data_IF_334866667517
#
_entry.id   IF_334866667517
#
_cell.length_a   1.000
_cell.length_b   1.000
_cell.length_c   1.000
_cell.angle_alpha   90.00
_cell.angle_beta   90.00
_cell.angle_gamma   90.00
#
_symmetry.space_group_name_H-M   'P 1'
#
loop_
_entity.id
_entity.type
_entity.pdbx_description
1 polymer ?
#
# COMPACT_ATOMS: atom_id res chain seq x y z
N UNK A 1 -22.22 -42.20 50.56
CA UNK A 1 -21.74 -40.89 49.56
C UNK A 1 -22.77 -40.41 48.56
N UNK A 2 -23.09 -38.66 48.82
CA UNK A 2 -23.98 -38.16 48.00
C UNK A 2 -23.00 -37.60 47.16
N UNK A 3 -22.88 -37.90 45.82
CA UNK A 3 -22.40 -37.26 44.67
C UNK A 3 -22.83 -35.87 44.60
N UNK A 4 -22.18 -34.31 44.84
CA UNK A 4 -22.45 -33.30 44.50
C UNK A 4 -22.67 -33.04 42.99
N UNK A 5 -23.87 -32.77 42.54
CA UNK A 5 -23.98 -32.33 41.21
C UNK A 5 -22.60 -31.19 40.86
N UNK A 6 -22.28 -31.07 39.97
CA UNK A 6 -21.59 -30.23 39.36
C UNK A 6 -22.40 -29.10 38.73
N UNK A 7 -22.77 -28.18 39.34
CA UNK A 7 -23.35 -26.93 38.72
C UNK A 7 -22.55 -26.46 37.10
N UNK A 8 -22.26 -26.66 36.71
CA UNK A 8 -21.34 -25.86 35.36
C UNK A 8 -22.69 -24.53 35.58
N UNK A 9 -22.55 -23.52 36.02
CA UNK A 9 -23.59 -21.89 36.00
C UNK A 9 -22.71 -21.43 34.44
N UNK A 10 -23.26 -21.01 33.85
CA UNK A 10 -23.00 -20.36 32.88
C UNK A 10 -22.12 -18.87 33.16
N UNK A 11 -20.78 -18.88 33.32
CA UNK A 11 -20.39 -17.65 34.15
C UNK A 11 -19.71 -16.53 32.74
N UNK A 12 -20.06 -15.45 33.28
CA UNK A 12 -19.97 -14.27 32.41
C UNK A 12 -18.38 -13.92 32.70
N UNK A 13 -17.62 -13.28 31.50
CA UNK A 13 -15.86 -12.44 31.77
C UNK A 13 -16.30 -11.42 31.40
N UNK A 14 -16.95 -10.29 32.15
CA UNK A 14 -16.99 -8.80 32.20
C UNK A 14 -16.07 -8.11 31.85
N UNK A 15 -14.99 -8.37 32.18
CA UNK A 15 -13.45 -7.60 31.62
C UNK A 15 -13.21 -7.82 30.14
N UNK A 16 -13.81 -8.87 29.40
CA UNK A 16 -13.84 -9.30 28.07
C UNK A 16 -14.82 -8.94 27.25
N UNK A 17 -16.36 -9.73 27.72
CA UNK A 17 -17.06 -9.32 27.03
C UNK A 17 -18.29 -8.04 28.02
N UNK A 18 -17.38 -6.62 27.25
CA UNK A 18 -18.25 -5.43 27.68
C UNK A 18 -18.80 -4.54 26.70
N UNK A 19 -20.35 -4.09 27.14
CA UNK A 19 -20.89 -3.23 25.87
C UNK A 19 -20.30 -1.87 26.02
N UNK A 20 -19.19 -1.19 26.87
CA UNK A 20 -18.59 -0.45 26.53
C UNK A 20 -17.07 -0.54 25.56
N UNK A 21 -16.89 -1.66 25.53
CA UNK A 21 -15.86 -1.65 24.30
C UNK A 21 -16.50 -2.08 23.25
N UNK A 22 -17.65 -2.45 22.91
CA UNK A 22 -18.19 -3.12 21.41
C UNK A 22 -18.89 -0.87 20.96
N UNK A 23 -19.46 -0.27 21.81
CA UNK A 23 -19.91 1.09 21.97
C UNK A 23 -18.33 2.12 21.56
N UNK A 24 -17.24 1.44 22.37
CA UNK A 24 -16.26 2.68 21.92
C UNK A 24 -15.58 2.04 20.29
N UNK A 25 -15.27 1.01 19.96
CA UNK A 25 -15.04 0.15 18.51
C UNK A 25 -16.03 0.71 18.09
N UNK A 26 -17.17 0.83 17.95
CA UNK A 26 -18.42 1.24 16.95
C UNK A 26 -18.03 2.81 16.53
N UNK A 27 -17.88 3.86 18.15
CA UNK A 27 -17.13 5.05 17.16
C UNK A 27 -15.83 5.46 16.97
N UNK A 28 -15.02 4.72 17.42
CA UNK A 28 -13.80 4.91 16.65
C UNK A 28 -13.60 4.17 15.25
N UNK A 29 -14.27 3.16 14.59
CA UNK A 29 -14.39 3.19 13.26
C UNK A 29 -15.17 4.01 12.79
N UNK A 30 -16.14 4.72 13.12
CA UNK A 30 -16.94 5.87 12.39
C UNK A 30 -16.71 6.82 12.18
N UNK A 31 -15.46 7.03 13.56
CA UNK A 31 -14.67 8.22 13.13
C UNK A 31 -13.48 8.00 11.89
N UNK A 32 -13.16 6.91 12.03
CA UNK A 32 -12.04 6.82 10.79
C UNK A 32 -12.96 6.66 9.69
N UNK A 33 -14.16 5.94 9.51
CA UNK A 33 -14.63 5.91 8.19
C UNK A 33 -14.93 7.25 7.63
N UNK A 34 -15.71 8.09 8.36
CA UNK A 34 -15.42 9.42 8.32
C UNK A 34 -15.02 10.19 7.51
N UNK A 35 -13.60 10.03 8.09
CA UNK A 35 -12.37 10.67 7.66
C UNK A 35 -12.12 10.23 6.48
N UNK A 36 -12.31 9.10 6.28
CA UNK A 36 -12.08 8.21 4.67
C UNK A 36 -12.73 8.64 3.24
N UNK A 37 -13.96 8.97 4.13
CA UNK A 37 -14.92 9.13 3.04
C UNK A 37 -14.64 11.03 2.77
N UNK A 38 -14.26 11.84 3.44
CA UNK A 38 -13.57 13.21 3.50
C UNK A 38 -12.43 12.81 2.21
N UNK A 39 -11.16 11.73 2.48
CA UNK A 39 -10.55 12.06 1.93
C UNK A 39 -10.94 11.33 0.35
N UNK A 40 -11.78 10.14 0.49
CA UNK A 40 -12.54 10.41 -1.20
C UNK A 40 -12.83 11.56 -1.81
N UNK A 41 -13.60 12.06 -1.17
CA UNK A 41 -13.84 13.42 -2.10
C UNK A 41 -12.53 14.07 -2.57
N UNK A 42 -11.73 14.14 -1.83
CA UNK A 42 -10.55 15.16 -2.00
C UNK A 42 -10.00 13.94 -3.16
N UNK A 43 -9.97 12.97 -3.35
CA UNK A 43 -9.15 12.34 -4.04
C UNK A 43 -9.64 12.05 -5.09
N UNK A 44 -11.39 12.13 -5.22
CA UNK A 44 -12.20 12.42 -6.69
C UNK A 44 -11.74 13.86 -7.31
N UNK A 45 -11.50 14.55 -6.45
CA UNK A 45 -11.32 15.54 -7.26
C UNK A 45 -10.27 15.62 -7.80
N UNK A 46 -8.69 15.29 -6.97
CA UNK A 46 -7.28 14.76 -7.40
C UNK A 46 -7.44 14.28 -8.75
N UNK A 47 -8.68 13.32 -8.94
CA UNK A 47 -8.53 12.37 -10.08
C UNK A 47 -9.32 13.36 -11.48
N UNK A 48 -10.55 14.12 -11.54
CA UNK A 48 -10.57 15.20 -12.07
C UNK A 48 -9.44 16.21 -12.62
N UNK A 49 -8.91 16.85 -11.41
CA UNK A 49 -7.99 17.87 -11.64
C UNK A 49 -6.96 17.53 -12.38
N UNK A 50 -6.22 16.19 -12.72
CA UNK A 50 -5.53 15.40 -13.19
C UNK A 50 -5.78 14.59 -14.39
N UNK A 51 -6.89 14.75 -14.59
CA UNK A 51 -7.43 14.25 -15.60
C UNK A 51 -7.29 12.74 -15.85
N UNK A 52 -6.78 12.24 -14.94
CA UNK A 52 -6.30 10.69 -14.67
C UNK A 52 -6.67 9.05 -15.84
N UNK A 53 -8.24 9.61 -16.14
CA UNK A 53 -8.80 9.13 -17.40
C UNK A 53 -7.81 8.80 -18.52
N UNK A 54 -7.40 10.20 -18.71
CA UNK A 54 -6.70 10.21 -19.81
C UNK A 54 -5.71 9.18 -19.94
N UNK A 55 -5.23 8.46 -18.29
CA UNK A 55 -3.87 7.91 -18.72
C UNK A 55 -4.41 6.25 -18.02
N UNK A 56 -5.67 6.47 -18.53
CA UNK A 56 -6.16 4.99 -18.48
C UNK A 56 -6.03 4.18 -17.03
N UNK A 57 -6.36 5.31 -16.35
CA UNK A 57 -6.94 5.26 -15.03
C UNK A 57 -8.59 5.37 -14.38
N UNK A 58 -9.35 4.33 -14.79
CA UNK A 58 -10.59 4.44 -14.35
C UNK A 58 -11.19 4.68 -12.61
N UNK A 59 -12.00 5.40 -12.46
CA UNK A 59 -12.61 6.06 -11.29
C UNK A 59 -12.70 4.69 -10.24
N UNK A 60 -12.78 3.46 -10.87
CA UNK A 60 -13.41 2.08 -10.40
C UNK A 60 -11.52 1.81 -9.51
N UNK A 61 -10.62 1.85 -10.82
CA UNK A 61 -9.10 1.31 -10.20
C UNK A 61 -9.10 2.71 -9.16
N UNK A 62 -9.13 3.67 -8.63
CA UNK A 62 -8.76 4.41 -7.77
C UNK A 62 -9.64 4.16 -6.57
N UNK A 63 -10.87 4.27 -6.42
CA UNK A 63 -11.41 3.16 -5.84
C UNK A 63 -10.95 2.21 -4.71
N UNK A 64 -10.85 1.09 -5.61
CA UNK A 64 -10.29 0.16 -5.15
C UNK A 64 -8.43 0.46 -4.53
N UNK A 65 -7.53 1.34 -4.95
CA UNK A 65 -6.65 1.61 -4.74
C UNK A 65 -6.59 2.22 -3.11
N UNK A 66 -7.80 3.80 -3.27
CA UNK A 66 -7.89 3.94 -1.94
C UNK A 66 -8.67 3.23 -1.20
N UNK A 67 -9.55 2.39 -1.27
CA UNK A 67 -9.81 0.88 -0.39
C UNK A 67 -8.67 0.18 0.05
N UNK A 68 -7.73 0.04 -0.63
CA UNK A 68 -6.46 -0.96 -0.40
C UNK A 68 -5.76 -0.04 0.75
N UNK A 69 -5.43 0.93 0.85
CA UNK A 69 -4.50 1.96 1.38
C UNK A 69 -5.67 1.75 2.85
N UNK A 70 -6.63 2.70 2.80
CA UNK A 70 -7.25 2.75 4.10
C UNK A 70 -7.82 1.93 4.75
N UNK A 71 -7.66 0.60 4.25
CA UNK A 71 -7.96 -1.05 4.80
C UNK A 71 -6.59 -1.65 5.42
N UNK A 72 -4.89 -0.97 4.73
CA UNK A 72 -4.05 -1.14 5.29
C UNK A 72 -3.54 -0.24 6.49
N UNK A 73 -3.68 0.86 6.24
CA UNK A 73 -3.70 2.27 7.23
C UNK A 73 -4.78 3.10 7.18
N UNK A 74 -5.77 2.54 8.08
CA UNK A 74 -6.68 3.24 8.94
C UNK A 74 -6.80 4.11 9.93
N UNK A 75 -5.66 4.41 10.66
CA UNK A 75 -5.45 5.30 11.44
C UNK A 75 -5.68 7.05 10.90
N UNK A 76 -6.10 8.25 11.23
CA UNK A 76 -6.39 9.49 11.39
C UNK A 76 -5.16 9.90 11.50
N UNK A 77 -4.38 9.73 11.92
CA UNK A 77 -2.81 10.48 12.44
C UNK A 77 -1.86 9.97 11.01
N UNK A 78 -2.48 8.74 10.06
CA UNK A 78 -1.60 8.39 9.25
C UNK A 78 -2.23 8.78 7.79
N UNK A 79 -2.89 9.89 8.06
CA UNK A 79 -3.54 10.13 6.49
C UNK A 79 -2.51 10.30 5.40
N UNK A 80 -1.28 11.34 5.97
CA UNK A 80 -0.23 10.92 4.85
C UNK A 80 0.15 9.86 4.13
N UNK A 81 0.74 8.61 4.92
CA UNK A 81 1.29 7.81 4.95
C UNK A 81 0.23 7.15 3.46
N UNK A 82 -1.27 7.45 4.11
CA UNK A 82 -1.78 6.42 3.36
C UNK A 82 -2.44 7.11 1.93
N UNK A 83 -2.80 8.52 1.88
CA UNK A 83 -2.75 9.28 0.51
C UNK A 83 -1.33 9.17 -0.29
N UNK A 84 -0.18 9.10 0.36
CA UNK A 84 0.88 8.42 -0.80
C UNK A 84 0.79 7.30 -1.11
N UNK A 85 0.59 6.46 -0.21
CA UNK A 85 0.48 5.09 -1.03
C UNK A 85 -0.75 4.78 -2.46
N UNK A 86 -1.93 5.69 -2.20
CA UNK A 86 -2.63 5.58 -2.82
C UNK A 86 -2.16 6.34 -4.74
N UNK A 87 -1.49 7.40 -4.67
CA UNK A 87 -1.19 8.61 -5.30
C UNK A 87 0.17 7.75 -6.01
N UNK A 88 1.10 7.02 -5.16
CA UNK A 88 2.41 6.85 -5.58
C UNK A 88 1.78 5.13 -6.79
N UNK A 89 0.48 4.45 -5.88
CA UNK A 89 0.35 3.33 -6.90
C UNK A 89 -0.24 3.54 -7.94
N UNK A 90 -0.99 4.64 -7.93
CA UNK A 90 -1.06 4.98 -9.09
C UNK A 90 -0.46 5.34 -10.22
N UNK A 91 0.48 6.86 -9.91
CA UNK A 91 1.90 6.90 -10.30
C UNK A 91 2.56 5.79 -10.97
N UNK A 92 3.18 4.66 -10.34
CA UNK A 92 3.25 3.86 -10.84
C UNK A 92 2.24 3.39 -11.82
N UNK A 93 1.61 2.90 -12.03
CA UNK A 93 0.69 2.24 -12.55
C UNK A 93 0.58 3.06 -14.33
N UNK A 94 0.50 4.37 -14.31
CA UNK A 94 0.79 5.38 -15.47
C UNK A 94 1.96 5.07 -15.97
N UNK A 95 3.17 4.97 -15.40
CA UNK A 95 3.97 5.28 -15.48
C UNK A 95 4.25 3.80 -16.29
N UNK A 96 4.32 2.55 -15.72
CA UNK A 96 4.32 1.66 -16.31
C UNK A 96 3.43 1.17 -17.41
N UNK A 97 2.17 1.47 -17.75
CA UNK A 97 1.37 1.44 -18.12
C UNK A 97 1.79 2.26 -19.78
N UNK A 98 1.38 3.66 -19.71
CA UNK A 98 1.52 4.42 -20.46
C UNK A 98 3.08 5.15 -21.01
N UNK A 99 3.78 4.89 -20.13
CA UNK A 99 4.62 5.82 -20.48
C UNK A 99 6.12 4.37 -20.71
N UNK A 100 6.06 3.28 -20.60
CA UNK A 100 7.10 2.15 -21.04
C UNK A 100 6.88 1.35 -21.39
N UNK A 101 5.16 1.67 -22.01
CA UNK A 101 5.11 -0.20 -23.17
C UNK A 101 4.98 0.77 -24.25
N UNK A 102 5.49 1.66 -25.00
CA UNK A 102 5.36 2.33 -26.54
C UNK A 102 6.89 2.52 -26.68
N UNK A 103 7.51 1.86 -27.55
CA UNK A 103 8.48 2.28 -28.66
C UNK A 103 10.21 2.57 -28.29
N UNK A 104 10.82 1.84 -27.71
CA UNK A 104 12.06 1.95 -27.80
C UNK A 104 12.69 3.04 -27.75
N UNK A 105 12.00 4.13 -27.09
CA UNK A 105 12.82 5.67 -26.86
C UNK A 105 12.66 5.60 -25.38
N UNK A 106 12.64 4.63 -24.47
CA UNK A 106 13.06 4.58 -22.72
C UNK A 106 13.78 5.73 -22.59
N UNK A 107 15.37 6.02 -23.07
CA UNK A 107 16.34 6.85 -22.72
C UNK A 107 15.73 8.13 -22.77
N UNK A 108 15.66 8.26 -24.06
CA UNK A 108 14.95 10.10 -24.99
C UNK A 108 13.66 10.01 -23.70
N UNK A 109 12.60 9.19 -23.37
CA UNK A 109 11.56 9.65 -23.04
C UNK A 109 12.13 9.49 -21.08
N UNK A 110 12.92 9.10 -21.02
CA UNK A 110 13.04 8.86 -19.28
C UNK A 110 14.06 10.37 -19.38
N UNK A 111 15.13 10.91 -19.71
CA UNK A 111 15.77 12.24 -19.90
C UNK A 111 14.71 13.48 -19.91
N UNK A 112 13.49 13.43 -20.77
CA UNK A 112 12.73 14.02 -21.11
C UNK A 112 11.87 14.19 -19.39
N UNK A 113 11.16 13.31 -19.01
CA UNK A 113 10.17 13.11 -17.69
C UNK A 113 11.45 13.54 -16.63
N UNK A 114 12.33 12.89 -16.45
CA UNK A 114 13.36 13.55 -15.58
C UNK A 114 13.48 14.67 -15.04
N UNK A 115 13.76 15.29 -16.50
CA UNK A 115 14.23 16.90 -16.56
C UNK A 115 12.74 17.37 -16.26
N UNK A 116 11.42 17.01 -16.99
CA UNK A 116 10.32 17.91 -16.26
C UNK A 116 10.06 17.90 -15.12
N UNK A 117 10.41 16.62 -14.54
CA UNK A 117 10.28 16.28 -12.65
C UNK A 117 11.09 17.34 -11.80
N UNK A 118 12.61 17.33 -12.13
CA UNK A 118 12.99 18.22 -12.23
C UNK A 118 12.95 20.15 -12.83
N UNK A 119 12.95 20.31 -13.38
CA UNK A 119 12.49 21.79 -14.03
C UNK A 119 11.35 22.75 -13.56
N UNK A 120 10.23 21.57 -13.20
CA UNK A 120 8.87 22.52 -12.94
C UNK A 120 8.19 22.98 -14.39
N UNK A 121 8.61 22.43 -15.35
CA UNK A 121 8.27 22.93 -17.06
C UNK A 121 8.00 21.65 -17.78
N UNK A 122 6.31 21.67 -17.78
CA UNK A 122 5.92 20.56 -18.90
C UNK A 122 4.87 19.55 -18.37
N UNK A 123 3.82 18.99 -18.63
CA UNK A 123 2.63 18.01 -18.20
C UNK A 123 2.33 17.70 -16.53
N UNK A 124 1.48 17.05 -16.59
CA UNK A 124 0.80 16.81 -15.30
C UNK A 124 1.31 16.13 -14.28
N UNK A 125 2.87 15.52 -14.36
CA UNK A 125 3.24 14.67 -13.72
C UNK A 125 3.98 15.01 -12.82
N UNK A 126 5.00 16.23 -13.09
CA UNK A 126 5.77 16.69 -11.95
C UNK A 126 5.32 17.44 -10.97
N UNK A 127 3.82 17.88 -11.47
CA UNK A 127 2.72 18.37 -9.94
C UNK A 127 2.53 17.21 -9.16
N UNK A 128 2.51 16.02 -9.57
CA UNK A 128 1.53 14.54 -8.90
C UNK A 128 2.73 14.88 -7.63
N UNK A 129 4.04 14.71 -7.98
CA UNK A 129 5.85 14.40 -7.06
C UNK A 129 5.04 16.08 -6.04
N UNK A 130 5.21 16.83 -6.79
CA UNK A 130 5.11 18.44 -5.93
C UNK A 130 3.78 18.36 -4.87
N UNK A 131 2.86 18.27 -5.57
CA UNK A 131 1.67 17.68 -4.42
C UNK A 131 1.80 16.79 -3.17
N UNK A 132 2.62 15.62 -3.61
CA UNK A 132 2.65 14.92 -2.15
C UNK A 132 3.87 15.30 -1.24
N UNK A 133 4.63 16.08 -2.15
CA UNK A 133 5.81 16.90 -0.98
C UNK A 133 5.05 17.93 -0.18
N UNK A 134 4.37 18.74 -1.10
CA UNK A 134 3.48 19.88 -0.31
C UNK A 134 2.54 18.98 0.62
N UNK A 135 2.02 18.53 0.27
CA UNK A 135 1.08 17.59 1.26
C UNK A 135 1.68 16.97 2.53
N UNK A 136 3.02 16.21 2.43
CA UNK A 136 3.92 16.28 3.62
C UNK A 136 4.58 17.05 3.95
N UNK A 137 4.59 18.01 3.78
CA UNK A 137 5.46 19.50 4.04
C UNK A 137 4.62 20.32 5.00
N UNK A 138 2.93 20.15 4.70
CA UNK A 138 2.08 20.64 5.25
C UNK A 138 1.63 19.91 7.17
N UNK A 139 2.28 18.73 6.83
CA UNK A 139 1.35 17.29 7.32
C UNK A 139 2.91 17.11 8.93
N UNK A 140 3.85 17.03 8.06
CA UNK A 140 5.36 16.89 9.38
C UNK A 140 5.86 17.80 8.93
N UNK A 141 5.49 18.78 8.31
CA UNK A 141 6.46 20.30 8.52
C UNK A 141 7.98 20.09 7.99
N UNK A 142 8.45 19.19 7.17
CA UNK A 142 10.21 18.58 6.88
C UNK A 142 9.62 18.62 5.07
N UNK A 143 10.84 19.60 4.73
CA UNK A 143 10.70 19.32 2.86
C UNK A 143 10.96 17.83 2.74
N UNK A 144 10.78 17.13 1.57
CA UNK A 144 10.48 15.63 1.47
C UNK A 144 10.76 15.75 -0.04
N UNK A 145 10.99 16.84 -0.79
CA UNK A 145 10.87 16.75 -2.42
C UNK A 145 12.00 16.08 -2.98
N UNK A 146 13.50 16.12 -2.22
CA UNK A 146 14.81 15.57 -2.41
C UNK A 146 14.62 14.38 -2.47
N UNK A 147 14.13 14.09 -1.57
CA UNK A 147 13.89 12.41 -1.03
C UNK A 147 12.74 11.61 -2.46
N UNK A 148 11.97 12.47 -2.19
CA UNK A 148 10.97 12.02 -3.34
C UNK A 148 11.76 11.89 -4.55
N UNK A 149 11.86 13.30 -5.12
CA UNK A 149 12.97 12.75 -6.78
C UNK A 149 13.74 11.91 -6.74
N UNK A 150 14.62 11.48 -5.58
CA UNK A 150 15.73 10.51 -5.52
C UNK A 150 15.36 9.15 -5.35
N UNK A 151 14.24 8.87 -4.77
CA UNK A 151 13.20 7.84 -4.73
C UNK A 151 13.14 7.46 -6.23
N UNK A 152 12.77 8.33 -6.74
CA UNK A 152 11.72 8.05 -8.16
C UNK A 152 13.17 8.21 -9.21
N UNK A 153 13.89 8.82 -9.08
CA UNK A 153 15.06 8.77 -10.31
C UNK A 153 15.87 7.40 -9.83
N UNK A 154 15.96 6.58 -8.59
CA UNK A 154 16.39 5.35 -8.47
C UNK A 154 15.43 4.13 -9.23
N UNK A 155 14.33 4.52 -8.82
CA UNK A 155 13.25 3.23 -8.90
C UNK A 155 13.24 3.36 -11.04
N UNK A 156 13.20 4.75 -11.53
CA UNK A 156 13.34 4.69 -12.62
C UNK A 156 14.81 4.61 -13.64
N UNK A 157 15.79 4.26 -13.16
CA UNK A 157 16.99 3.79 -13.32
C UNK A 157 16.93 2.65 -13.47
N UNK A 158 16.42 1.90 -12.56
CA UNK A 158 15.97 -0.07 -12.76
C UNK A 158 15.33 0.43 -13.14
N UNK A 159 14.62 0.27 -13.42
CA UNK A 159 13.06 -0.02 -15.06
C UNK A 159 13.74 -0.12 -16.09
N UNK A 160 14.59 1.30 -16.35
CA UNK A 160 15.41 0.96 -17.83
C UNK A 160 16.44 -0.04 -18.05
N UNK A 161 16.82 -0.61 -17.03
CA UNK A 161 18.30 -1.75 -17.37
C UNK A 161 16.92 -2.39 -17.22
N UNK A 162 16.04 -3.17 -17.72
CA UNK A 162 15.55 -4.07 -17.69
C UNK A 162 15.05 -4.80 -16.48
N UNK A 163 15.60 -4.24 -15.42
CA UNK A 163 15.46 -4.92 -14.34
C UNK A 163 14.39 -5.80 -13.65
N UNK A 164 13.82 -6.77 -14.40
CA UNK A 164 12.27 -7.46 -13.95
C UNK A 164 11.99 -7.65 -12.80
N UNK A 165 13.37 -7.40 -11.93
CA UNK A 165 12.84 -7.87 -9.99
C UNK A 165 12.32 -6.80 -9.31
N UNK A 166 12.45 -5.59 -10.23
CA UNK A 166 11.93 -4.21 -9.48
C UNK A 166 10.98 -3.69 -10.16
N UNK A 167 9.67 -4.29 -9.75
CA UNK A 167 8.57 -3.79 -9.52
C UNK A 167 8.30 -2.21 -8.53
N UNK A 168 6.99 -1.77 -8.85
CA UNK A 168 6.28 -0.61 -7.90
C UNK A 168 6.72 -0.51 -6.54
N UNK A 169 6.62 -1.94 -6.04
CA UNK A 169 6.84 -1.91 -4.71
C UNK A 169 7.85 -1.13 -3.53
N UNK A 170 9.37 -0.96 -4.36
CA UNK A 170 9.93 -0.54 -3.62
C UNK A 170 9.93 1.15 -3.71
N UNK A 171 9.11 1.84 -5.10
CA UNK A 171 9.23 2.31 -5.09
C UNK A 171 7.70 2.96 -3.51
N UNK A 172 6.48 2.84 -3.56
CA UNK A 172 5.45 2.67 -2.89
C UNK A 172 5.79 2.59 -1.50
N UNK A 173 6.85 1.97 -0.89
CA UNK A 173 7.69 2.10 0.42
C UNK A 173 8.27 2.86 0.71
N UNK A 174 9.24 3.41 -0.24
CA UNK A 174 10.08 4.97 -0.05
C UNK A 174 9.04 5.78 0.02
N UNK A 175 8.04 5.92 -0.79
CA UNK A 175 7.23 7.09 -0.96
C UNK A 175 6.09 7.26 -0.01
N UNK A 176 5.85 6.38 1.28
CA UNK A 176 5.06 6.01 2.14
C UNK A 176 5.85 6.82 3.27
N UNK A 177 6.69 6.14 3.43
CA UNK A 177 7.79 6.23 4.63
C UNK A 177 8.35 7.71 4.50
N UNK A 178 8.92 8.16 3.48
CA UNK A 178 9.34 9.74 2.90
C UNK A 178 7.79 10.72 3.66
N UNK A 179 6.90 10.26 2.70
CA UNK A 179 5.26 11.00 3.35
C UNK A 179 4.80 10.94 4.59
N UNK A 180 5.17 9.82 5.42
CA UNK A 180 4.81 9.41 6.84
C UNK A 180 6.01 9.86 7.87
N UNK A 181 7.16 10.87 7.08
CA UNK A 181 8.73 11.31 7.89
C UNK A 181 9.24 10.57 8.38
N UNK A 182 8.87 8.89 8.31
CA UNK A 182 10.26 7.98 8.86
C UNK A 182 11.53 7.95 8.09
N UNK A 183 11.48 8.06 6.97
CA UNK A 183 12.58 8.30 6.07
C UNK A 183 13.56 10.08 6.12
N UNK A 184 14.39 10.13 6.73
CA UNK A 184 15.53 11.24 6.63
C UNK A 184 16.05 11.50 6.50
N UNK A 185 16.99 10.55 5.79
CA UNK A 185 18.24 10.15 5.51
C UNK A 185 18.15 8.90 4.30
N UNK A 186 19.06 9.15 3.41
CA UNK A 186 19.15 8.05 2.22
C UNK A 186 20.15 6.98 3.05
N UNK A 187 20.86 7.20 4.07
CA UNK A 187 21.64 6.02 4.67
C UNK A 187 20.29 4.87 5.27
N UNK A 188 19.28 5.32 5.65
CA UNK A 188 17.94 4.17 6.11
C UNK A 188 17.61 3.10 4.73
N UNK A 189 17.60 3.66 3.57
CA UNK A 189 17.87 2.91 2.12
C UNK A 189 18.65 2.09 2.12
N UNK A 190 19.81 2.53 2.34
CA UNK A 190 21.06 1.97 2.27
C UNK A 190 20.98 0.70 3.04
N UNK A 191 20.38 0.31 4.23
CA UNK A 191 20.87 -0.19 5.01
C UNK A 191 20.03 -1.90 4.68
N UNK A 192 21.03 -3.13 5.46
CA UNK A 192 20.89 -3.73 4.18
C UNK A 192 19.59 -4.92 4.83
N UNK A 193 18.94 -4.09 6.40
CA UNK A 193 17.66 -5.17 6.60
C UNK A 193 16.69 -4.30 6.35
N UNK A 194 16.61 -3.06 5.70
CA UNK A 194 16.07 -2.39 4.22
C UNK A 194 15.69 -2.83 3.15
N UNK A 195 17.18 -3.67 2.63
CA UNK A 195 17.25 -3.77 1.55
C UNK A 195 16.95 -5.26 1.26
N UNK A 196 16.88 -6.25 2.62
CA UNK A 196 15.86 -7.41 2.98
C UNK A 196 14.79 -7.32 2.84
N UNK A 197 14.32 -6.64 3.76
CA UNK A 197 12.35 -6.25 3.26
C UNK A 197 11.94 -5.96 2.41
N UNK A 198 12.44 -5.12 1.40
CA UNK A 198 12.55 -4.34 -0.22
C UNK A 198 12.58 -5.87 -0.99
N UNK A 199 13.77 -6.41 -0.81
CA UNK A 199 13.71 -7.70 -2.02
C UNK A 199 12.73 -8.70 -1.42
N UNK A 200 11.97 -9.14 -0.30
CA UNK A 200 10.96 -9.95 -0.07
C UNK A 200 9.60 -9.57 -0.06
N UNK A 201 9.94 -8.16 -0.07
CA UNK A 201 8.15 -7.63 -0.20
C UNK A 201 8.13 -7.56 -2.05
N UNK A 202 9.24 -7.44 -2.63
CA UNK A 202 9.41 -7.19 -4.31
C UNK A 202 9.25 -8.84 -5.10
N UNK A 203 9.81 -9.73 -4.37
CA UNK A 203 9.54 -11.43 -4.89
C UNK A 203 8.19 -11.44 -4.52
N UNK A 204 7.41 -11.48 -3.38
CA UNK A 204 6.08 -11.65 -2.67
C UNK A 204 5.15 -11.10 -4.15
N UNK A 205 5.28 -9.87 -4.35
CA UNK A 205 4.50 -9.02 -5.28
C UNK A 205 4.48 -9.49 -6.95
N UNK A 206 5.69 -9.87 -6.92
CA UNK A 206 6.22 -10.03 -8.72
C UNK A 206 5.46 -12.07 -8.54
N UNK A 207 5.73 -12.40 -7.56
CA UNK A 207 4.92 -14.14 -7.64
C UNK A 207 2.96 -13.69 -7.70
N UNK A 208 2.47 -12.91 -6.97
CA UNK A 208 1.60 -12.56 -6.96
C UNK A 208 0.84 -11.95 -8.55
N UNK A 209 1.63 -11.43 -8.87
CA UNK A 209 1.15 -10.47 -10.74
C UNK A 209 1.17 -11.87 -11.20
N UNK A 210 2.43 -12.66 -11.33
CA UNK A 210 2.88 -13.74 -12.58
C UNK A 210 1.79 -14.83 -12.59
N UNK A 211 0.72 -14.83 -11.43
CA UNK A 211 -0.12 -15.44 -11.71
C UNK A 211 -1.85 -15.21 -12.54
N UNK A 212 -1.76 -16.43 -13.33
CA UNK A 212 -2.30 -15.44 -14.92
C UNK A 212 -3.77 -15.59 -14.51
N UNK A 213 -4.93 -15.12 -14.05
CA UNK A 213 -6.18 -15.43 -13.37
C UNK A 213 -6.58 -14.25 -12.59
N UNK A 214 -6.71 -12.94 -12.72
CA UNK A 214 -7.19 -12.38 -12.05
C UNK A 214 -8.63 -12.12 -11.80
N UNK A 215 -9.08 -13.30 -12.38
CA UNK A 215 -10.85 -13.60 -12.28
C UNK A 215 -11.27 -14.75 -11.81
N UNK A 216 -10.15 -15.42 -11.11
CA UNK A 216 -10.86 -16.37 -10.22
C UNK A 216 -10.52 -16.37 -8.71
N UNK A 217 -9.71 -15.75 -8.71
CA UNK A 217 -9.13 -15.24 -6.87
C UNK A 217 -7.96 -16.46 -6.76
N UNK A 218 -7.23 -16.37 -6.01
CA UNK A 218 -6.18 -17.74 -5.29
C UNK A 218 -7.29 -18.30 -4.32
N UNK A 219 -8.37 -18.58 -3.85
CA UNK A 219 -9.32 -19.89 -3.82
C UNK A 219 -9.10 -21.15 -4.67
N UNK A 220 -9.49 -20.34 -6.05
CA UNK A 220 -9.01 -21.14 -7.33
C UNK A 220 -7.70 -21.96 -7.45
N UNK A 221 -6.52 -20.84 -7.25
CA UNK A 221 -5.72 -21.25 -6.92
C UNK A 221 -5.20 -22.67 -6.62
N UNK A 222 -5.79 -22.27 -4.89
CA UNK A 222 -5.55 -23.72 -4.28
C UNK A 222 -5.88 -25.26 -4.71
N UNK A 223 -6.35 -25.23 -5.67
CA UNK A 223 -7.29 -26.03 -6.20
C UNK A 223 -6.71 -27.23 -7.95
N UNK A 224 -5.37 -26.40 -7.95
CA UNK A 224 -4.61 -26.81 -9.17
C UNK A 224 -2.96 -27.24 -8.66
N UNK A 225 -2.70 -28.67 -9.20
CA UNK A 225 -1.24 -28.85 -8.33
C UNK A 225 -0.10 -27.78 -8.55
N UNK A 226 -0.34 -27.65 -9.81
CA UNK A 226 1.02 -26.38 -10.68
C UNK A 226 0.58 -25.12 -9.89
N UNK A 227 -0.11 -24.72 -9.45
CA UNK A 227 -0.79 -23.51 -8.07
C UNK A 227 -0.60 -23.64 -6.82
N UNK A 228 -0.89 -24.72 -6.63
CA UNK A 228 -0.55 -25.32 -5.32
C UNK A 228 1.10 -24.36 -4.45
N UNK A 229 1.82 -25.09 -5.60
CA UNK A 229 3.33 -24.83 -4.70
C UNK A 229 3.71 -23.72 -4.66
N UNK A 230 3.23 -22.54 -6.35
CA UNK A 230 3.54 -21.57 -6.25
C UNK A 230 2.89 -20.68 -4.98
N UNK A 231 1.61 -20.49 -4.81
CA UNK A 231 1.04 -20.22 -3.43
C UNK A 231 1.72 -20.49 -2.26
N UNK A 232 2.02 -22.09 -2.02
CA UNK A 232 2.81 -21.95 -0.59
C UNK A 232 4.11 -21.27 -0.51
N UNK A 233 4.88 -21.32 -1.78
CA UNK A 233 6.15 -20.00 -1.64
C UNK A 233 5.56 -18.64 -1.08
N UNK A 234 4.57 -18.24 -1.68
CA UNK A 234 4.00 -16.84 -1.31
C UNK A 234 4.00 -16.98 -0.05
N UNK A 235 3.12 -17.89 0.55
CA UNK A 235 2.67 -18.26 2.34
C UNK A 235 3.76 -18.25 2.70
N UNK A 236 4.75 -19.03 2.62
CA UNK A 236 6.26 -18.95 3.61
C UNK A 236 6.94 -18.00 3.18
N UNK A 237 6.89 -16.98 2.20
CA UNK A 237 7.35 -15.57 2.00
C UNK A 237 6.80 -14.52 2.86
N UNK A 238 5.32 -14.49 2.81
CA UNK A 238 4.54 -13.22 3.34
C UNK A 238 4.24 -13.99 5.15
N UNK A 239 4.81 -15.18 5.88
CA UNK A 239 4.94 -15.76 7.30
C UNK A 239 6.57 -14.77 7.56
N UNK A 240 7.49 -15.36 6.47
CA UNK A 240 8.88 -14.53 7.00
C UNK A 240 8.68 -13.12 6.91
N UNK A 241 8.05 -12.41 5.75
CA UNK A 241 8.14 -10.60 6.15
C UNK A 241 7.19 -10.42 7.64
N UNK A 242 6.17 -11.27 7.86
CA UNK A 242 5.71 -10.94 8.87
C UNK A 242 6.47 -11.22 10.31
N UNK A 243 7.49 -12.39 10.34
CA UNK A 243 8.34 -12.24 11.50
C UNK A 243 9.26 -11.12 11.51
N UNK A 244 9.97 -10.76 9.87
CA UNK A 244 10.89 -9.88 9.93
C UNK A 244 10.18 -8.01 11.04
N UNK A 245 8.98 -8.14 10.25
CA UNK A 245 8.37 -7.12 10.24
C UNK A 245 8.04 -7.13 12.20
N UNK A 246 7.68 -7.87 12.82
CA UNK A 246 7.46 -8.04 14.06
C UNK A 246 8.63 -8.29 15.06
N UNK A 247 9.96 -8.67 14.19
CA UNK A 247 11.33 -8.65 15.28
C UNK A 247 11.76 -7.20 15.70
N UNK A 248 12.20 -6.65 16.81
CA UNK A 248 12.82 -5.37 16.96
C UNK A 248 14.28 -5.93 16.08
N UNK A 249 14.49 -4.52 15.56
CA UNK A 249 15.70 -4.05 14.49
C UNK A 249 17.16 -4.24 15.39
N UNK A 250 18.03 -5.16 15.13
CA UNK A 250 19.70 -5.76 15.76
C UNK A 250 20.09 -4.32 16.54
N UNK A 251 19.54 -3.14 15.53
CA UNK A 251 20.39 -2.00 16.01
C UNK A 251 19.65 -1.11 16.18
N UNK A 252 18.62 -0.87 15.57
CA UNK A 252 17.36 0.20 16.45
C UNK A 252 17.13 1.23 15.33
N UNK A 253 17.70 0.67 13.93
CA UNK A 253 17.92 1.94 12.53
C UNK A 253 16.46 1.83 11.96
N UNK A 254 15.96 0.61 11.87
CA UNK A 254 14.70 0.47 11.30
C UNK A 254 13.33 0.94 12.56
N UNK A 255 12.43 2.06 12.13
CA UNK A 255 11.41 2.36 13.53
C UNK A 255 10.30 0.86 12.96
N UNK A 256 9.42 0.72 14.05
CA UNK A 256 8.62 -0.54 14.20
C UNK A 256 8.18 -0.08 12.57
N UNK A 257 7.31 1.84 12.31
CA UNK A 257 6.70 2.71 11.55
C UNK A 257 6.78 1.77 10.02
N UNK A 258 8.48 1.98 9.66
CA UNK A 258 9.25 1.68 8.43
C UNK A 258 8.73 0.29 7.86
N UNK A 259 9.04 -0.59 9.18
CA UNK A 259 8.76 -1.92 9.03
C UNK A 259 7.62 -2.43 8.55
N UNK A 260 6.57 -1.77 9.29
CA UNK A 260 5.59 -1.86 9.30
C UNK A 260 4.68 -1.52 7.34
N UNK A 261 5.40 -0.54 6.93
CA UNK A 261 5.10 0.41 6.14
C UNK A 261 5.50 -0.84 5.00
N UNK A 262 6.25 -2.26 4.76
CA UNK A 262 6.52 -3.12 3.54
C UNK A 262 5.27 -4.30 3.98
N UNK A 263 4.77 -4.43 5.30
CA UNK A 263 3.54 -5.42 5.30
C UNK A 263 2.36 -4.90 5.09
N UNK A 264 2.42 -3.66 5.26
CA UNK A 264 0.92 -2.82 4.73
C UNK A 264 0.51 -2.74 3.61
N UNK A 265 1.60 -2.54 2.78
CA UNK A 265 2.36 -2.97 0.63
C UNK A 265 1.97 -4.23 0.37
N UNK A 266 2.45 -5.33 1.10
CA UNK A 266 2.69 -6.53 0.81
C UNK A 266 1.15 -7.00 0.98
N UNK A 267 0.16 -6.55 1.81
CA UNK A 267 -1.00 -6.81 2.05
C UNK A 267 -1.62 -6.61 1.00
N UNK A 268 -1.84 -5.27 0.46
CA UNK A 268 -2.30 -4.78 -0.59
C UNK A 268 -2.64 -5.46 -2.00
N UNK A 269 -0.95 -5.81 -1.85
CA UNK A 269 -1.40 -6.76 -3.32
C UNK A 269 -2.12 -8.54 -2.88
N UNK A 270 -1.39 -8.42 -1.92
CA UNK A 270 -2.09 -9.92 -1.45
C UNK A 270 -3.32 -10.14 -1.63
N UNK A 271 -4.24 -9.44 -0.91
CA UNK A 271 -5.70 -9.45 -0.85
C UNK A 271 -5.83 -9.02 -2.26
N UNK A 272 -5.65 -8.15 -3.22
CA UNK A 272 -6.21 -8.21 -4.11
C UNK A 272 -6.03 -9.52 -5.46
N UNK A 273 -4.89 -9.66 -5.24
CA UNK A 273 -4.97 -11.57 -6.11
C UNK A 273 -5.75 -12.49 -4.77
N UNK A 274 -5.93 -12.46 -3.98
CA UNK A 274 -6.84 -13.20 -3.04
C UNK A 274 -8.37 -12.99 -3.66
N UNK A 275 -8.80 -12.00 -3.63
CA UNK A 275 -10.63 -11.81 -3.51
C UNK A 275 -10.79 -11.95 -5.31
N UNK A 276 -12.09 -12.39 -5.22
CA UNK A 276 -12.79 -11.77 -6.52
C UNK A 276 -13.03 -10.29 -6.39
N UNK A 277 -13.22 -9.52 -7.79
CA UNK A 277 -13.73 -8.15 -7.75
C UNK A 277 -14.97 -8.31 -7.14
N UNK A 278 -15.96 -9.27 -7.39
CA UNK A 278 -16.90 -9.18 -6.91
C UNK A 278 -17.16 -8.84 -5.10
N UNK A 279 -15.89 -9.84 -4.75
CA UNK A 279 -15.84 -9.85 -3.41
C UNK A 279 -14.91 -8.26 -2.91
N UNK A 280 -14.28 -7.89 -3.56
CA UNK A 280 -13.91 -6.29 -3.37
C UNK A 280 -14.56 -5.48 -3.57
N UNK A 281 -15.74 -5.70 -4.52
CA UNK A 281 -16.67 -4.75 -4.54
C UNK A 281 -17.63 -4.66 -2.93
N UNK A 282 -18.35 -5.99 -2.74
CA UNK A 282 -18.95 -5.73 -1.11
C UNK A 282 -18.12 -5.50 -0.26
N UNK A 283 -16.60 -5.72 0.07
CA UNK A 283 -15.81 -5.32 0.95
C UNK A 283 -15.53 -3.69 0.57
N UNK A 284 -15.10 -2.78 -0.33
CA UNK A 284 -15.60 -1.28 -0.86
C UNK A 284 -16.61 -0.66 0.45
N UNK A 285 -18.05 -1.33 -0.50
CA UNK A 285 -19.05 -1.14 0.04
C UNK A 285 -19.30 -1.10 1.57
N UNK A 286 -19.25 -2.23 2.02
CA UNK A 286 -19.15 -2.30 3.63
C UNK A 286 -18.02 -1.46 4.70
N UNK A 287 -17.30 -1.36 4.28
CA UNK A 287 -15.98 -0.53 4.91
C UNK A 287 -15.79 0.67 4.62
N UNK A 288 -16.46 1.45 3.50
CA UNK A 288 -15.75 2.80 3.41
C UNK A 288 -17.22 3.36 3.35
N UNK A 289 -18.39 2.64 3.35
CA UNK A 289 -19.76 3.31 3.13
C UNK A 289 -21.06 3.16 4.13
N UNK A 290 -20.45 1.78 4.95
CA UNK A 290 -21.46 1.48 5.70
C UNK A 290 -20.95 1.80 7.18
N UNK A 291 -21.56 2.58 8.14
CA UNK A 291 -21.25 2.51 9.06
C UNK A 291 -21.67 1.93 9.90
N UNK A 292 -20.76 1.03 11.28
CA UNK A 292 -21.23 0.16 12.01
C UNK A 292 -22.21 1.13 12.75
N UNK A 293 -23.54 0.10 13.50
CA UNK A 293 -24.33 0.03 14.17
C UNK A 293 -24.45 -0.31 15.49
#
# INVERSE_FOLDING_TARGET
>A
MKSRPTNNSKKRMPEINNEAYLELAKLDYNRCQAQHQIEWDHMQKWYEDFNLQEFGISKRDLLLTFFLATASIFELERSGERLALVKSQVLCNILTTHCFIKDGEFLEQWSQLVKEFRKEQGRKWGWCNKKLAKDAHERIGRDVNSLLLHALDAWLKKLGQGDEEFKQVELLIQTINICGGHIVSKDILSHDEYRALSRLANKIVVNLENGNEKVMGMEYWKKTKQMSSKYQEIEKDMQLLVQLVLQDSSNGILSRDIKQTFFAVAKTFYYEAFFTSEQIENHVSRVLFQPAV
#
